data_IF_916763941253
#
_entry.id   IF_916763941253
#
_cell.length_a   1.000
_cell.length_b   1.000
_cell.length_c   1.000
_cell.angle_alpha   90.00
_cell.angle_beta   90.00
_cell.angle_gamma   90.00
#
_symmetry.space_group_name_H-M   'P 1'
#
loop_
_entity.id
_entity.type
_entity.pdbx_description
1 polymer ?
#
# COMPACT_ATOMS: atom_id res chain seq x y z
N UNK A 1 -20.74 34.41 7.93
CA UNK A 1 -19.34 33.36 6.99
C UNK A 1 -18.90 32.76 8.43
N UNK A 2 -17.98 33.43 8.82
CA UNK A 2 -17.14 32.94 9.77
C UNK A 2 -17.93 31.81 10.85
N UNK A 3 -18.64 32.53 11.72
CA UNK A 3 -19.58 31.85 12.96
C UNK A 3 -20.14 30.63 12.18
N UNK A 4 -21.41 30.47 11.03
CA UNK A 4 -22.28 29.36 11.03
C UNK A 4 -21.40 28.81 9.60
N UNK A 5 -20.32 28.94 8.78
CA UNK A 5 -19.91 28.31 7.80
C UNK A 5 -18.62 27.22 7.98
N UNK A 6 -18.16 28.29 8.53
CA UNK A 6 -16.42 27.65 9.14
C UNK A 6 -16.83 27.18 10.35
N UNK A 7 -18.14 27.61 11.09
CA UNK A 7 -18.20 26.93 12.46
C UNK A 7 -17.31 27.44 13.55
N UNK A 8 -17.13 28.68 13.57
CA UNK A 8 -16.45 29.63 14.81
C UNK A 8 -16.44 29.36 16.17
N UNK A 9 -17.72 29.57 15.99
CA UNK A 9 -18.44 28.36 17.70
C UNK A 9 -17.45 26.99 17.95
N UNK A 10 -17.26 26.54 17.40
CA UNK A 10 -16.63 25.19 17.34
C UNK A 10 -15.18 25.23 17.69
N UNK A 11 -14.73 24.46 19.18
CA UNK A 11 -13.23 23.67 18.80
C UNK A 11 -13.28 22.54 18.16
N UNK A 12 -12.09 22.73 17.07
CA UNK A 12 -11.95 21.18 16.52
C UNK A 12 -10.92 20.36 17.36
N UNK A 13 -10.97 19.28 17.23
CA UNK A 13 -9.83 18.10 17.18
C UNK A 13 -9.51 17.01 16.03
N UNK A 14 -7.91 16.83 16.30
CA UNK A 14 -7.72 15.48 15.31
C UNK A 14 -7.88 14.52 15.97
N UNK A 15 -7.88 13.33 15.38
CA UNK A 15 -8.74 11.72 15.67
C UNK A 15 -7.06 11.17 15.93
N UNK A 16 -7.07 10.15 16.74
CA UNK A 16 -6.43 8.83 17.01
C UNK A 16 -7.12 7.50 16.48
N UNK A 17 -6.51 6.88 15.41
CA UNK A 17 -6.82 6.23 14.27
C UNK A 17 -5.92 4.79 15.18
N UNK A 18 -6.63 3.93 14.52
CA UNK A 18 -6.03 2.17 14.34
C UNK A 18 -6.44 1.25 13.50
N UNK A 19 -5.60 0.88 12.90
CA UNK A 19 -6.44 0.03 11.68
C UNK A 19 -5.55 -1.17 11.52
N UNK A 20 -6.84 -2.20 11.47
CA UNK A 20 -6.71 -3.80 11.35
C UNK A 20 -7.37 -4.24 9.98
N UNK A 21 -6.60 -5.09 9.09
CA UNK A 21 -7.03 -5.71 7.63
C UNK A 21 -7.02 -7.29 7.97
N UNK A 22 -8.17 -7.78 7.37
CA UNK A 22 -8.04 -9.10 7.22
C UNK A 22 -8.18 -9.71 5.38
N UNK A 23 -7.57 -9.94 4.71
CA UNK A 23 -7.87 -10.66 3.78
C UNK A 23 -8.62 -12.18 3.31
N UNK A 24 -9.23 -12.05 2.44
CA UNK A 24 -9.94 -13.22 2.00
C UNK A 24 -9.66 -13.91 0.29
N UNK A 25 -9.20 -14.77 0.13
CA UNK A 25 -8.98 -15.49 -1.41
C UNK A 25 -7.75 -16.60 -1.43
N UNK A 26 -8.26 -17.13 -2.22
CA UNK A 26 -7.75 -18.01 -2.66
C UNK A 26 -7.01 -18.00 -4.04
N UNK A 27 -5.61 -18.70 -4.95
CA UNK A 27 -5.37 -18.63 -6.07
C UNK A 27 -4.49 -19.66 -6.57
N UNK A 28 -4.73 -20.39 -7.39
CA UNK A 28 -3.76 -21.34 -7.98
C UNK A 28 -2.67 -20.80 -8.99
N UNK A 29 -1.64 -21.36 -8.51
CA UNK A 29 -0.92 -21.57 -10.58
C UNK A 29 -0.30 -22.28 -10.62
N UNK A 30 0.18 -22.72 -11.69
CA UNK A 30 0.66 -23.73 -12.35
C UNK A 30 2.28 -23.74 -13.40
N UNK A 31 3.17 -23.42 -12.52
CA UNK A 31 4.45 -23.14 -12.71
C UNK A 31 5.34 -24.40 -13.18
N UNK A 32 5.89 -24.69 -14.08
CA UNK A 32 6.92 -25.80 -14.47
C UNK A 32 8.12 -26.12 -13.27
N UNK A 33 8.30 -24.76 -12.94
CA UNK A 33 9.79 -24.58 -12.00
C UNK A 33 9.35 -24.98 -10.46
N UNK A 34 7.86 -25.20 -9.73
CA UNK A 34 7.38 -25.11 -9.03
C UNK A 34 6.20 -25.96 -9.06
N UNK A 35 5.74 -26.87 -9.62
CA UNK A 35 4.34 -27.43 -9.96
C UNK A 35 3.10 -26.55 -9.66
N UNK A 36 2.01 -27.62 -9.37
CA UNK A 36 0.50 -26.90 -9.23
C UNK A 36 0.95 -26.34 -7.29
N UNK A 37 0.26 -25.24 -7.45
CA UNK A 37 0.47 -24.05 -5.75
C UNK A 37 -0.74 -23.49 -5.32
N UNK A 38 -1.37 -23.79 -4.29
CA UNK A 38 -2.08 -23.22 -4.02
C UNK A 38 -1.41 -22.06 -2.90
N UNK A 39 -2.04 -20.72 -3.27
CA UNK A 39 -1.74 -19.33 -2.39
C UNK A 39 -2.93 -18.83 -1.36
N UNK A 40 -2.51 -18.81 -0.49
CA UNK A 40 -3.36 -18.04 0.77
C UNK A 40 -3.05 -16.80 1.32
N UNK A 41 -3.99 -16.13 2.19
CA UNK A 41 -3.07 -15.11 2.70
C UNK A 41 -2.35 -15.13 3.61
N UNK A 42 -1.63 -16.07 3.74
CA UNK A 42 -0.08 -15.86 4.72
C UNK A 42 0.76 -16.28 3.67
N UNK A 43 0.29 -16.75 2.20
CA UNK A 43 1.72 -16.67 1.04
C UNK A 43 1.67 -15.48 0.03
N UNK A 44 0.52 -14.52 0.35
CA UNK A 44 0.39 -13.48 -0.67
C UNK A 44 0.29 -11.59 -0.03
N UNK A 45 -0.09 -12.07 1.16
CA UNK A 45 0.01 -11.00 1.95
C UNK A 45 1.57 -10.42 2.49
N UNK A 46 2.22 -9.26 2.50
CA UNK A 46 3.12 -8.81 2.91
C UNK A 46 3.07 -7.13 3.83
N UNK A 47 3.49 -7.20 4.95
CA UNK A 47 3.74 -7.92 5.74
C UNK A 47 2.25 -9.02 6.26
N UNK A 48 2.55 -10.14 7.24
CA UNK A 48 1.08 -10.96 7.01
C UNK A 48 0.57 -10.16 8.46
N UNK A 49 1.37 -9.02 9.38
CA UNK A 49 0.62 -8.85 10.49
C UNK A 49 -0.61 -7.73 10.12
N UNK A 50 -0.88 -7.14 8.64
CA UNK A 50 -1.42 -6.45 8.66
C UNK A 50 -1.45 -4.70 9.08
N UNK A 51 -1.13 -4.22 8.73
CA UNK A 51 -0.96 -2.62 9.72
C UNK A 51 -1.53 -1.58 8.58
N UNK A 52 -1.70 -0.71 8.76
CA UNK A 52 -1.93 0.27 7.38
C UNK A 52 -1.28 0.44 6.22
N UNK A 53 -0.47 -0.16 6.36
CA UNK A 53 0.31 -0.65 4.76
C UNK A 53 0.62 -2.23 4.89
N UNK A 54 -0.23 -2.31 3.17
CA UNK A 54 0.12 -4.41 3.04
C UNK A 54 0.15 -4.30 1.84
N UNK A 55 1.28 -5.39 1.21
CA UNK A 55 1.04 -5.71 0.17
C UNK A 55 0.40 -7.00 -0.37
N UNK A 56 -0.65 -7.36 -1.40
CA UNK A 56 -0.90 -8.29 -2.24
C UNK A 56 -0.12 -8.63 -3.40
N UNK A 57 0.52 -9.86 -3.51
CA UNK A 57 0.90 -10.20 -4.60
C UNK A 57 0.55 -10.77 -5.36
N UNK A 58 0.51 -9.97 -6.56
CA UNK A 58 -0.18 -10.09 -8.00
C UNK A 58 0.89 -10.86 -9.11
N UNK A 59 2.45 -11.13 -8.83
CA UNK A 59 3.23 -11.31 -9.66
C UNK A 59 4.43 -11.59 -9.15
N UNK A 60 5.12 -12.91 -9.69
CA UNK A 60 6.65 -13.19 -8.95
C UNK A 60 7.34 -13.75 -10.00
N UNK A 61 8.42 -13.68 -9.80
CA UNK A 61 9.63 -14.42 -10.20
C UNK A 61 10.34 -15.41 -9.25
N UNK A 62 10.10 -16.66 -9.38
CA UNK A 62 10.53 -18.06 -8.53
C UNK A 62 11.57 -18.33 -9.12
N UNK A 63 13.19 -18.28 -8.37
CA UNK A 63 14.44 -18.88 -8.39
C UNK A 63 14.28 -19.83 -7.45
N UNK A 64 13.75 -21.36 -7.69
CA UNK A 64 13.96 -22.29 -6.56
C UNK A 64 15.44 -22.96 -6.43
N UNK A 65 15.40 -23.49 -5.07
CA UNK A 65 16.35 -24.47 -4.83
C UNK A 65 18.14 -23.87 -4.62
N UNK A 66 17.98 -22.45 -4.86
CA UNK A 66 19.49 -21.86 -4.51
C UNK A 66 19.76 -22.54 -3.60
N UNK A 67 21.23 -22.36 -3.55
CA UNK A 67 22.19 -23.05 -2.72
C UNK A 67 23.53 -22.17 -1.92
N UNK A 68 23.90 -22.06 -0.89
CA UNK A 68 25.54 -21.51 -1.16
C UNK A 68 26.53 -22.23 -2.18
N UNK A 69 27.11 -21.65 -3.48
CA UNK A 69 27.75 -21.79 -4.25
C UNK A 69 28.98 -20.90 -5.51
N UNK A 70 29.45 -21.38 -6.06
CA UNK A 70 29.98 -20.68 -7.07
C UNK A 70 28.99 -20.80 -8.38
N UNK A 71 28.78 -19.67 -8.89
CA UNK A 71 27.97 -19.74 -10.71
C UNK A 71 28.22 -18.42 -11.04
N UNK A 72 28.27 -18.70 -12.47
CA UNK A 72 28.01 -17.13 -13.39
C UNK A 72 27.24 -16.73 -12.88
N UNK A 73 27.81 -15.01 -12.37
CA UNK A 73 26.60 -14.10 -12.35
C UNK A 73 26.12 -13.42 -13.84
N UNK A 74 25.08 -12.78 -13.62
CA UNK A 74 23.48 -12.53 -14.89
C UNK A 74 24.27 -11.22 -15.19
N UNK A 75 24.26 -11.69 -16.73
CA UNK A 75 25.02 -10.86 -17.64
C UNK A 75 24.63 -9.48 -17.12
N UNK A 76 23.73 -9.13 -16.85
CA UNK A 76 23.44 -7.46 -16.09
C UNK A 76 24.24 -6.86 -15.47
N UNK A 77 24.76 -7.83 -15.02
CA UNK A 77 26.45 -7.22 -14.15
C UNK A 77 27.18 -7.21 -14.73
N UNK A 78 27.75 -7.81 -16.20
CA UNK A 78 28.85 -7.07 -16.47
C UNK A 78 29.50 -8.48 -17.53
N UNK A 79 29.10 -8.67 -18.78
CA UNK A 79 30.12 -9.78 -19.46
C UNK A 79 31.67 -9.52 -19.50
N UNK A 80 32.23 -10.81 -19.19
CA UNK A 80 33.84 -10.77 -19.51
C UNK A 80 34.27 -11.47 -20.77
N UNK A 81 35.49 -11.19 -21.18
CA UNK A 81 36.27 -12.01 -22.21
C UNK A 81 37.45 -13.01 -21.45
N UNK A 82 37.39 -12.76 -20.28
CA UNK A 82 38.89 -13.15 -19.88
C UNK A 82 39.20 -13.03 -18.34
N UNK A 83 39.75 -13.69 -17.44
CA UNK A 83 39.56 -13.57 -15.79
C UNK A 83 40.22 -12.03 -15.35
N UNK A 84 40.84 -11.56 -16.47
CA UNK A 84 40.90 -9.75 -16.31
C UNK A 84 39.84 -9.04 -15.62
N UNK A 85 39.20 -9.35 -16.54
CA UNK A 85 37.98 -8.50 -16.40
C UNK A 85 37.46 -8.54 -15.20
N UNK A 86 37.77 -10.01 -14.01
CA UNK A 86 36.95 -10.19 -13.02
C UNK A 86 37.76 -10.21 -12.19
N UNK A 87 37.61 -8.70 -11.34
CA UNK A 87 38.26 -8.82 -10.28
C UNK A 87 37.54 -9.10 -8.82
N UNK A 88 38.76 -9.84 -8.11
CA UNK A 88 38.28 -10.71 -7.11
C UNK A 88 37.66 -9.77 -5.67
N UNK A 89 36.99 -10.13 -4.83
CA UNK A 89 36.42 -9.71 -3.40
C UNK A 89 35.43 -8.37 -4.16
N UNK A 90 35.12 -7.80 -5.16
CA UNK A 90 34.32 -6.76 -5.14
C UNK A 90 32.82 -6.89 -5.35
N UNK A 91 32.27 -6.44 -4.77
CA UNK A 91 30.90 -6.78 -4.71
C UNK A 91 30.38 -5.26 -5.40
N UNK A 92 30.36 -5.39 -6.43
CA UNK A 92 29.36 -3.78 -7.46
C UNK A 92 27.99 -3.95 -6.90
N UNK A 93 27.46 -2.86 -7.26
CA UNK A 93 25.98 -2.13 -6.35
C UNK A 93 24.57 -2.94 -7.27
N UNK A 94 25.26 -3.81 -8.42
CA UNK A 94 23.94 -4.47 -9.13
C UNK A 94 24.42 -6.35 -8.80
N UNK A 95 26.03 -6.67 -8.03
CA UNK A 95 26.39 -7.65 -7.63
C UNK A 95 25.30 -8.85 -7.21
N UNK A 96 25.02 -10.30 -7.53
CA UNK A 96 24.22 -11.10 -7.19
C UNK A 96 25.13 -11.80 -6.06
N UNK A 97 26.50 -11.42 -5.87
CA UNK A 97 27.31 -12.50 -5.03
C UNK A 97 28.80 -11.45 -5.25
N UNK A 98 29.52 -12.14 -4.43
CA UNK A 98 31.54 -11.83 -4.33
C UNK A 98 32.20 -12.26 -5.46
N UNK A 99 32.78 -11.71 -6.16
CA UNK A 99 33.66 -12.13 -7.75
C UNK A 99 34.84 -12.73 -7.05
N UNK A 100 35.11 -14.04 -7.38
CA UNK A 100 36.31 -14.72 -7.18
C UNK A 100 37.28 -14.52 -8.07
N UNK A 101 37.30 -14.19 -9.60
CA UNK A 101 38.14 -13.26 -10.20
C UNK A 101 38.16 -14.09 -11.74
N UNK A 102 37.42 -14.88 -11.61
CA UNK A 102 37.86 -16.02 -12.89
C UNK A 102 35.96 -15.47 -13.86
N UNK A 103 36.03 -15.44 -15.11
CA UNK A 103 35.55 -15.63 -15.84
C UNK A 103 35.02 -16.99 -16.57
N UNK A 104 33.41 -17.19 -16.75
CA UNK A 104 32.65 -18.61 -16.61
C UNK A 104 31.74 -17.88 -17.41
N UNK A 105 31.45 -19.24 -18.08
CA UNK A 105 30.32 -19.46 -19.44
C UNK A 105 29.04 -19.52 -18.56
N UNK A 106 27.70 -18.12 -19.13
CA UNK A 106 26.98 -18.39 -18.42
C UNK A 106 26.02 -18.72 -19.03
N UNK A 107 26.25 -18.83 -20.36
CA UNK A 107 25.30 -19.80 -21.27
C UNK A 107 26.38 -20.33 -22.87
N UNK A 108 26.12 -20.65 -23.85
CA UNK A 108 26.90 -21.01 -24.81
C UNK A 108 27.16 -19.87 -25.77
N UNK A 109 26.81 -18.37 -25.32
CA UNK A 109 27.18 -17.40 -25.85
C UNK A 109 28.01 -16.11 -25.36
N UNK A 110 27.74 -16.19 -23.88
CA UNK A 110 28.20 -15.46 -23.27
C UNK A 110 28.75 -15.32 -21.90
N UNK A 111 30.07 -15.19 -21.62
CA UNK A 111 30.76 -15.48 -20.42
C UNK A 111 30.52 -13.87 -19.44
N UNK A 112 30.07 -14.34 -18.10
CA UNK A 112 30.88 -13.58 -17.16
C UNK A 112 31.63 -13.99 -15.66
N UNK A 113 31.62 -12.96 -15.06
CA UNK A 113 32.29 -12.76 -13.71
C UNK A 113 31.72 -14.21 -12.80
N UNK A 114 32.36 -15.19 -12.49
CA UNK A 114 32.29 -16.30 -11.38
C UNK A 114 32.03 -15.47 -10.10
N UNK A 115 31.00 -15.40 -9.28
CA UNK A 115 30.47 -15.11 -8.06
C UNK A 115 30.72 -16.16 -6.87
N UNK A 116 30.89 -16.01 -6.03
CA UNK A 116 30.17 -16.52 -5.12
C UNK A 116 29.08 -15.89 -4.17
N UNK A 117 28.12 -16.93 -4.09
CA UNK A 117 26.15 -16.46 -3.74
C UNK A 117 25.43 -17.57 -3.99
N UNK A 118 24.41 -17.26 -3.84
CA UNK A 118 23.24 -18.22 -3.77
C UNK A 118 22.60 -18.18 -5.67
N UNK A 119 23.25 -19.60 -5.73
CA UNK A 119 23.21 -20.34 -7.07
C UNK A 119 22.11 -21.27 -7.70
N UNK A 120 21.70 -21.31 -8.51
CA UNK A 120 21.61 -20.44 -9.44
C UNK A 120 21.19 -19.12 -8.82
N UNK A 121 21.98 -18.23 -9.91
CA UNK A 121 21.29 -16.55 -9.95
C UNK A 121 20.44 -16.14 -9.84
N UNK A 122 19.27 -15.23 -10.19
CA UNK A 122 17.97 -14.71 -10.06
C UNK A 122 17.92 -14.49 -11.74
N UNK A 123 17.47 -14.63 -12.89
CA UNK A 123 16.88 -14.22 -13.97
C UNK A 123 15.97 -13.80 -14.11
N UNK A 124 15.64 -12.43 -14.41
CA UNK A 124 14.59 -11.59 -14.09
C UNK A 124 13.98 -11.00 -15.54
N UNK A 125 14.83 -11.50 -16.67
CA UNK A 125 14.97 -10.42 -17.85
C UNK A 125 13.27 -10.65 -18.55
N UNK A 126 12.42 -11.64 -17.91
CA UNK A 126 10.72 -11.68 -18.46
C UNK A 126 10.36 -11.80 -17.29
N UNK A 127 9.55 -10.94 -16.91
CA UNK A 127 8.14 -11.04 -16.31
C UNK A 127 7.16 -11.41 -16.49
N UNK A 128 6.23 -12.52 -16.65
CA UNK A 128 5.16 -13.37 -16.67
C UNK A 128 3.89 -12.41 -17.03
N UNK A 129 3.37 -12.94 -18.33
CA UNK A 129 2.41 -11.91 -18.33
C UNK A 129 1.24 -12.82 -19.03
N UNK A 130 -0.31 -13.29 -18.91
CA UNK A 130 -0.46 -12.15 -17.80
C UNK A 130 0.18 -12.71 -16.57
N UNK A 131 0.04 -11.69 -15.77
CA UNK A 131 0.39 -12.31 -14.04
C UNK A 131 -0.55 -13.23 -13.39
N UNK A 132 0.58 -14.00 -12.66
CA UNK A 132 0.25 -14.94 -12.38
C UNK A 132 -0.95 -14.96 -11.55
N UNK A 133 -1.39 -14.13 -10.31
CA UNK A 133 -2.42 -14.53 -9.21
C UNK A 133 -3.44 -13.27 -9.81
N UNK A 134 -3.92 -13.50 -11.19
CA UNK A 134 -5.08 -12.40 -11.26
C UNK A 134 -6.20 -12.67 -10.62
N UNK A 135 -6.77 -13.68 -10.07
CA UNK A 135 -7.52 -14.17 -9.28
C UNK A 135 -7.66 -12.99 -7.86
N UNK A 136 -6.01 -12.58 -7.52
CA UNK A 136 -6.69 -11.51 -6.51
C UNK A 136 -7.22 -10.11 -6.49
N UNK A 137 -7.83 -10.01 -8.14
CA UNK A 137 -8.83 -9.08 -8.87
C UNK A 137 -10.35 -9.40 -8.08
N UNK A 138 -10.44 -10.73 -7.46
CA UNK A 138 -11.42 -11.29 -6.79
C UNK A 138 -11.65 -11.41 -5.19
N UNK A 139 -10.46 -10.93 -4.84
CA UNK A 139 -10.35 -11.19 -3.61
C UNK A 139 -10.68 -10.36 -2.60
N UNK A 140 -11.04 -10.12 -1.47
CA UNK A 140 -12.13 -9.02 -0.28
C UNK A 140 -10.96 -9.00 0.80
N UNK A 141 -10.82 -7.51 0.88
CA UNK A 141 -10.09 -7.02 1.79
C UNK A 141 -11.25 -6.49 2.74
N UNK A 142 -11.13 -7.46 4.34
CA UNK A 142 -11.86 -6.51 5.31
C UNK A 142 -11.33 -5.19 6.44
N UNK A 143 -11.64 -4.34 6.11
CA UNK A 143 -10.85 -3.33 7.30
C UNK A 143 -11.81 -2.93 8.40
N UNK A 144 -11.19 -3.06 9.33
CA UNK A 144 -11.05 -2.47 11.23
C UNK A 144 -10.83 -1.77 11.28
N UNK A 145 -11.54 -0.24 11.34
CA UNK A 145 -10.92 0.94 11.96
C UNK A 145 -11.57 1.50 12.91
N UNK A 146 -10.57 2.02 13.98
CA UNK A 146 -11.08 2.44 15.01
C UNK A 146 -10.63 3.76 15.65
N UNK A 147 -11.41 4.71 15.92
CA UNK A 147 -10.84 6.42 16.06
C UNK A 147 -11.20 6.57 17.50
N UNK A 148 -10.58 7.33 18.11
CA UNK A 148 -10.99 8.32 18.98
C UNK A 148 -10.70 9.58 19.01
N UNK A 149 -11.08 10.77 19.56
CA UNK A 149 -11.19 12.39 19.56
C UNK A 149 -11.08 11.73 20.80
N UNK A 150 -9.55 12.40 21.27
CA UNK A 150 -9.42 12.48 23.11
C UNK A 150 -9.79 13.35 24.17
N UNK A 151 -9.97 14.69 23.27
CA UNK A 151 -10.53 16.09 23.57
C UNK A 151 -11.87 16.02 24.36
N UNK A 152 -12.90 14.96 23.36
CA UNK A 152 -14.08 14.91 23.52
C UNK A 152 -14.72 14.05 23.99
N UNK A 153 -13.75 12.87 24.29
CA UNK A 153 -13.82 11.75 24.81
C UNK A 153 -14.77 10.76 24.19
N UNK A 154 -14.91 11.04 22.81
CA UNK A 154 -15.48 10.30 22.49
C UNK A 154 -14.68 9.25 21.10
N UNK A 155 -15.33 8.03 21.40
CA UNK A 155 -14.66 6.29 20.76
C UNK A 155 -15.82 6.10 19.77
N UNK A 156 -15.01 5.77 17.99
CA UNK A 156 -15.80 4.99 17.31
C UNK A 156 -15.60 4.17 16.40
N UNK A 157 -16.16 3.39 16.00
CA UNK A 157 -15.94 2.24 14.77
C UNK A 157 -16.35 2.43 13.43
N UNK A 158 -16.15 1.99 12.49
CA UNK A 158 -16.45 2.03 11.38
C UNK A 158 -17.39 0.86 11.17
N UNK A 159 -17.34 -0.63 12.02
CA UNK A 159 -19.16 -0.80 12.40
C UNK A 159 -19.85 -0.16 13.19
N UNK A 160 -20.35 0.86 11.99
CA UNK A 160 -21.60 1.83 13.12
C UNK A 160 -23.00 0.84 13.19
N UNK A 161 -23.94 1.68 13.92
CA UNK A 161 -24.98 0.69 13.82
C UNK A 161 -25.96 0.59 12.79
N UNK A 162 -25.76 0.68 11.78
CA UNK A 162 -26.26 0.14 10.57
C UNK A 162 -25.89 -1.01 9.62
N UNK A 163 -24.50 -1.96 10.44
CA UNK A 163 -23.71 -2.33 9.69
C UNK A 163 -23.63 -3.51 11.61
N UNK A 164 -24.95 -4.63 10.90
CA UNK A 164 -24.83 -5.67 11.86
C UNK A 164 -24.34 -6.92 11.46
N UNK A 165 -24.85 -8.22 12.04
CA UNK A 165 -24.02 -9.17 11.61
C UNK A 165 -24.69 -10.01 10.43
N UNK A 166 -26.04 -9.47 10.16
CA UNK A 166 -26.82 -10.24 9.05
C UNK A 166 -26.18 -9.38 7.53
N UNK A 167 -25.87 -8.00 8.01
CA UNK A 167 -25.23 -7.20 6.76
C UNK A 167 -23.82 -7.27 6.56
N UNK A 168 -23.31 -7.61 7.25
CA UNK A 168 -21.38 -8.47 7.12
C UNK A 168 -21.84 -9.38 6.45
N UNK A 169 -22.57 -10.30 6.25
CA UNK A 169 -22.88 -11.71 5.39
C UNK A 169 -22.51 -11.25 4.08
N UNK A 170 -23.24 -10.17 3.69
CA UNK A 170 -23.21 -10.44 1.94
C UNK A 170 -23.16 -8.92 1.59
N UNK A 171 -22.96 -7.79 2.07
CA UNK A 171 -22.31 -6.75 1.78
C UNK A 171 -20.86 -7.01 1.06
N UNK A 172 -20.68 -6.10 -0.32
CA UNK A 172 -19.39 -5.56 -0.23
C UNK A 172 -20.05 -3.81 -0.87
N UNK A 173 -18.62 -3.82 -0.31
CA UNK A 173 -18.35 -1.92 -0.40
C UNK A 173 -19.16 -1.18 -1.79
N UNK A 174 -20.00 -0.53 -2.40
CA UNK A 174 -20.31 -0.01 -3.39
C UNK A 174 -20.10 1.70 -2.74
N UNK A 175 -19.80 2.35 -3.64
CA UNK A 175 -19.86 4.37 -3.36
C UNK A 175 -21.45 4.35 -3.00
N UNK A 176 -22.36 4.21 -3.71
CA UNK A 176 -23.91 4.10 -3.55
C UNK A 176 -24.73 3.43 -2.90
N UNK A 177 -24.97 1.99 -3.24
CA UNK A 177 -25.64 1.03 -2.45
C UNK A 177 -25.18 0.51 -1.10
N UNK A 178 -23.88 0.35 -0.82
CA UNK A 178 -23.97 0.13 0.50
C UNK A 178 -22.40 1.03 0.58
N UNK A 179 -22.45 2.28 1.13
CA UNK A 179 -21.64 2.93 1.49
C UNK A 179 -20.63 2.46 2.67
N UNK A 180 -21.15 1.97 4.01
CA UNK A 180 -20.93 1.76 5.16
C UNK A 180 -20.14 0.33 5.15
N UNK A 181 -20.61 -0.51 3.94
CA UNK A 181 -20.07 -1.80 4.06
C UNK A 181 -18.21 -1.88 4.13
N UNK A 182 -17.92 -2.34 5.38
CA UNK A 182 -16.18 -2.25 5.62
C UNK A 182 -15.59 -3.55 4.61
N UNK A 183 -15.84 -4.27 3.71
CA UNK A 183 -16.13 -5.47 3.06
C UNK A 183 -15.42 -4.66 1.63
N UNK A 184 -14.36 -4.72 1.06
CA UNK A 184 -13.66 -3.95 -0.27
C UNK A 184 -13.59 -5.19 -1.18
N UNK A 185 -14.27 -5.35 -2.81
CA UNK A 185 -13.47 -6.24 -3.42
C UNK A 185 -12.04 -5.50 -3.83
N UNK A 186 -10.69 -6.00 -4.17
CA UNK A 186 -9.53 -5.38 -4.26
C UNK A 186 -9.83 -4.81 -6.34
N UNK A 187 -10.32 -5.67 -6.98
CA UNK A 187 -10.84 -5.36 -8.49
C UNK A 187 -11.25 -3.60 -8.47
N UNK A 188 -12.67 -3.64 -7.40
CA UNK A 188 -13.77 -2.38 -7.11
C UNK A 188 -12.40 -1.56 -6.90
N UNK A 189 -11.58 -1.62 -5.91
CA UNK A 189 -11.44 -0.93 -5.20
C UNK A 189 -9.66 0.16 -6.02
N UNK A 190 -9.37 -0.90 -6.85
CA UNK A 190 -8.38 -0.16 -8.01
C UNK A 190 -9.21 0.32 -8.90
N UNK A 191 -10.08 -0.08 -9.36
CA UNK A 191 -10.86 1.05 -10.63
C UNK A 191 -11.66 1.87 -10.02
N UNK A 192 -11.67 2.04 -8.98
CA UNK A 192 -12.39 3.49 -8.27
C UNK A 192 -10.97 4.46 -7.92
N UNK A 193 -10.03 4.27 -7.72
CA UNK A 193 -8.92 4.68 -7.67
C UNK A 193 -8.41 5.37 -9.11
N UNK A 194 -8.98 4.78 -10.14
CA UNK A 194 -8.59 5.32 -11.51
C UNK A 194 -7.97 4.60 -12.37
N UNK A 195 -7.33 3.12 -11.89
CA UNK A 195 -6.28 2.68 -12.42
C UNK A 195 -7.11 1.22 -12.87
N UNK A 196 -6.31 0.51 -13.69
CA UNK A 196 -6.73 -1.07 -14.32
C UNK A 196 -5.66 -2.35 -13.36
N UNK A 197 -6.76 -2.92 -12.78
CA UNK A 197 -6.34 -4.35 -12.06
C UNK A 197 -4.94 -4.97 -12.91
N UNK A 198 -5.30 -5.79 -13.89
CA UNK A 198 -4.89 -5.98 -15.08
C UNK A 198 -3.03 -5.60 -14.90
N UNK A 199 -3.06 -4.37 -15.91
CA UNK A 199 -1.76 -3.82 -15.87
C UNK A 199 -0.82 -3.37 -14.65
N UNK A 200 -1.43 -3.11 -13.30
CA UNK A 200 -0.93 -3.38 -12.31
C UNK A 200 -0.85 -4.09 -11.53
N UNK A 201 -1.27 -5.57 -11.65
CA UNK A 201 -0.84 -7.03 -11.31
C UNK A 201 0.36 -7.08 -11.94
N UNK A 202 0.78 -6.98 -13.11
CA UNK A 202 2.02 -7.09 -13.71
C UNK A 202 3.30 -6.99 -12.90
N UNK A 203 3.10 -5.55 -12.94
CA UNK A 203 4.27 -4.92 -12.51
C UNK A 203 4.22 -4.43 -11.26
N UNK A 204 3.16 -4.43 -10.00
CA UNK A 204 2.23 -3.69 -9.50
C UNK A 204 2.86 -2.38 -9.10
N UNK A 205 2.02 -1.76 -8.24
CA UNK A 205 2.00 -1.00 -7.90
C UNK A 205 1.47 -0.20 -6.86
N UNK A 206 0.70 1.10 -6.55
CA UNK A 206 0.78 1.65 -5.50
C UNK A 206 -0.98 2.52 -5.57
N UNK A 207 -2.08 1.73 -3.90
CA UNK A 207 -2.90 2.31 -4.17
C UNK A 207 -3.40 2.74 -2.52
N UNK A 208 -3.84 4.03 -2.80
CA UNK A 208 -4.18 5.01 -1.28
C UNK A 208 -5.68 4.14 -1.40
N UNK A 209 -6.23 4.01 0.17
CA UNK A 209 -7.51 4.11 0.67
C UNK A 209 -7.76 5.25 1.58
N UNK A 210 -8.39 5.95 1.76
CA UNK A 210 -9.06 7.06 2.64
C UNK A 210 -10.03 6.85 3.13
N UNK A 211 -9.80 6.59 4.70
CA UNK A 211 -10.92 6.60 5.46
C UNK A 211 -10.88 8.14 6.24
N UNK A 212 -12.15 8.80 5.93
CA UNK A 212 -12.40 10.07 6.58
C UNK A 212 -13.41 10.33 7.54
N UNK A 213 -13.05 11.12 8.85
CA UNK A 213 -14.24 10.99 9.88
C UNK A 213 -14.34 12.44 10.08
N UNK A 214 -14.91 13.11 8.95
CA UNK A 214 -15.34 14.25 9.65
C UNK A 214 -16.77 14.44 10.51
N UNK A 215 -16.26 14.60 11.51
CA UNK A 215 -17.68 14.87 12.79
C UNK A 215 -18.02 15.76 13.43
N UNK A 216 -19.77 16.27 13.24
CA UNK A 216 -19.88 17.45 14.02
C UNK A 216 -20.90 16.86 15.30
N UNK A 217 -20.10 16.95 16.23
CA UNK A 217 -20.33 16.53 17.74
C UNK A 217 -21.37 17.48 18.38
N UNK A 218 -21.68 18.32 17.88
CA UNK A 218 -22.69 19.20 18.32
C UNK A 218 -23.72 18.28 18.30
N UNK A 219 -23.83 17.22 16.72
CA UNK A 219 -25.05 15.93 16.81
C UNK A 219 -25.08 14.97 17.39
N UNK A 220 -25.92 14.30 17.20
CA UNK A 220 -25.94 12.81 17.94
C UNK A 220 -24.48 12.03 17.20
N UNK A 221 -24.09 10.99 17.88
CA UNK A 221 -22.22 10.69 17.63
C UNK A 221 -23.18 9.64 15.99
N UNK A 222 -24.18 9.58 16.45
CA UNK A 222 -24.54 8.30 15.26
C UNK A 222 -24.49 8.97 13.08
N UNK A 223 -24.40 10.18 13.45
CA UNK A 223 -24.00 11.27 12.23
C UNK A 223 -22.32 11.08 12.21
N UNK A 224 -21.64 10.61 13.19
CA UNK A 224 -19.72 10.38 12.68
C UNK A 224 -19.89 9.63 11.86
N UNK A 225 -19.98 9.02 10.68
CA UNK A 225 -19.82 7.92 10.06
C UNK A 225 -18.44 7.80 9.20
N UNK A 226 -18.18 6.97 8.70
CA UNK A 226 -16.49 6.63 7.85
C UNK A 226 -17.09 7.51 6.46
N UNK A 227 -16.08 7.39 5.55
CA UNK A 227 -16.34 8.11 4.17
C UNK A 227 -15.19 7.07 3.52
N UNK A 228 -15.22 6.66 2.24
CA UNK A 228 -14.29 5.83 1.63
C UNK A 228 -13.67 6.42 0.64
N UNK A 229 -12.67 6.80 0.29
CA UNK A 229 -12.22 7.39 -0.82
C UNK A 229 -10.74 6.49 -1.32
N UNK A 230 -10.63 6.61 -2.24
CA UNK A 230 -9.68 5.36 -3.61
C UNK A 230 -9.01 6.36 -4.21
N UNK A 231 -7.52 6.47 -4.48
CA UNK A 231 -6.36 6.77 -4.71
C UNK A 231 -5.74 6.31 -5.24
N UNK A 232 -5.09 6.80 -6.69
CA UNK A 232 -4.13 6.33 -7.43
C UNK A 232 -2.67 6.81 -7.05
N UNK A 233 -1.56 6.00 -6.27
CA UNK A 233 -0.56 7.08 -5.64
C UNK A 233 0.28 6.26 -6.85
N UNK A 234 0.32 5.73 -7.75
CA UNK A 234 1.48 5.45 -9.13
C UNK A 234 1.26 6.19 -10.14
N UNK A 235 2.36 6.91 -10.56
CA UNK A 235 2.83 7.63 -11.50
C UNK A 235 3.53 6.70 -12.58
N UNK A 236 2.91 6.82 -13.87
CA UNK A 236 3.71 5.78 -14.76
C UNK A 236 5.00 6.73 -14.69
N UNK A 237 6.19 6.41 -14.28
CA UNK A 237 7.72 7.19 -14.55
C UNK A 237 8.54 5.87 -15.01
N UNK A 238 9.22 6.64 -16.05
CA UNK A 238 10.40 5.88 -16.83
C UNK A 238 11.46 5.19 -15.90
N UNK A 239 11.58 5.49 -14.67
CA UNK A 239 12.17 5.79 -13.55
C UNK A 239 11.35 4.53 -12.57
N UNK A 240 11.95 3.09 -12.45
CA UNK A 240 11.31 2.27 -11.50
C UNK A 240 10.23 2.25 -11.42
N UNK A 241 9.74 1.37 -12.88
CA UNK A 241 7.83 1.54 -13.02
C UNK A 241 7.53 -0.11 -11.93
N UNK A 242 6.00 0.27 -11.27
CA UNK A 242 5.88 -1.11 -10.61
C UNK A 242 6.45 -0.77 -8.99
N UNK A 243 6.08 -1.55 -8.52
CA UNK A 243 6.39 -2.18 -7.21
C UNK A 243 6.48 -3.31 -6.78
N UNK A 244 8.20 -3.64 -6.32
CA UNK A 244 8.56 -5.07 -6.69
C UNK A 244 9.53 -5.27 -5.06
N UNK A 245 9.42 -6.21 -4.45
CA UNK A 245 10.91 -6.70 -3.80
C UNK A 245 11.51 -7.84 -3.52
N UNK A 246 12.01 -8.64 -2.85
CA UNK A 246 12.50 -9.81 -2.83
C UNK A 246 12.44 -10.53 -1.35
N UNK A 247 11.83 -11.71 -1.16
CA UNK A 247 11.64 -12.46 -0.16
C UNK A 247 12.36 -13.79 -0.66
N UNK A 248 12.80 -14.86 0.23
CA UNK A 248 13.15 -15.82 0.35
C UNK A 248 12.30 -16.84 1.60
N UNK A 249 12.43 -18.46 1.33
CA UNK A 249 11.89 -19.37 1.94
C UNK A 249 12.82 -20.06 2.03
N UNK A 250 13.58 -19.98 3.28
CA UNK A 250 14.73 -21.11 3.38
C UNK A 250 14.25 -22.79 4.11
N UNK A 251 15.29 -23.73 3.27
CA UNK A 251 15.23 -25.15 3.75
C UNK A 251 16.83 -25.34 4.02
N UNK A 252 16.67 -26.62 4.82
CA UNK A 252 17.43 -27.88 4.81
C UNK A 252 17.19 -29.20 3.73
N UNK A 253 17.81 -29.49 2.64
CA UNK A 253 18.19 -30.54 2.39
C UNK A 253 19.30 -30.82 2.31
N UNK A 254 19.27 -32.37 2.73
CA UNK A 254 20.28 -32.95 2.81
C UNK A 254 21.82 -32.72 3.35
N UNK A 255 21.12 -31.79 4.20
CA UNK A 255 22.31 -31.19 5.46
C UNK A 255 22.91 -29.78 4.75
N UNK A 256 22.74 -29.61 3.65
CA UNK A 256 22.95 -28.27 2.98
C UNK A 256 21.52 -27.37 3.05
N UNK A 257 22.15 -26.16 3.06
CA UNK A 257 21.15 -24.49 3.52
C UNK A 257 20.50 -24.74 2.53
N UNK A 258 19.15 -24.10 1.58
CA UNK A 258 18.97 -23.85 0.72
C UNK A 258 17.91 -22.92 0.45
N UNK A 259 17.18 -22.15 -0.63
CA UNK A 259 16.21 -21.68 -0.38
C UNK A 259 15.65 -21.29 -1.65
N UNK A 260 14.45 -20.80 -1.68
CA UNK A 260 13.63 -20.36 -2.72
C UNK A 260 13.67 -19.26 -3.16
N UNK A 261 14.18 -18.35 -3.56
CA UNK A 261 14.24 -16.51 -3.45
C UNK A 261 13.25 -16.21 -4.48
N UNK A 262 12.09 -15.57 -4.02
CA UNK A 262 11.00 -14.95 -5.17
C UNK A 262 11.03 -13.08 -5.00
N UNK A 263 11.21 -12.72 -5.94
CA UNK A 263 10.59 -11.58 -6.65
C UNK A 263 9.66 -11.06 -7.45
N UNK A 264 9.01 -10.65 -5.85
CA UNK A 264 7.54 -10.41 -6.06
C UNK A 264 7.12 -8.93 -6.86
N UNK A 265 6.15 -9.02 -7.37
CA UNK A 265 5.45 -7.55 -7.51
C UNK A 265 4.19 -7.96 -7.34
N UNK A 266 3.54 -6.63 -6.73
CA UNK A 266 2.12 -6.55 -5.66
C UNK A 266 2.09 -5.01 -5.92
N UNK A 267 0.58 -5.02 -5.21
CA UNK A 267 -0.15 -3.95 -5.36
C UNK A 267 -0.45 -3.39 -4.20
N UNK A 268 0.40 -2.65 -3.44
CA UNK A 268 0.58 -2.00 -2.09
C UNK A 268 -0.41 -1.30 -2.09
N UNK A 269 -1.09 -1.56 -0.42
CA UNK A 269 -2.60 -0.28 -0.35
C UNK A 269 -2.17 0.46 0.75
N UNK A 270 -2.20 1.60 0.74
CA UNK A 270 -1.79 2.13 2.32
C UNK A 270 -3.37 3.10 2.71
N UNK A 271 -3.56 2.72 3.89
CA UNK A 271 -4.83 2.94 4.38
C UNK A 271 -4.51 4.66 5.51
N UNK A 272 -5.05 5.57 4.78
CA UNK A 272 -4.87 6.73 5.52
C UNK A 272 -5.99 6.87 6.19
N UNK A 273 -5.92 7.20 7.52
CA UNK A 273 -7.31 7.96 7.97
C UNK A 273 -6.87 9.40 8.83
N UNK A 274 -8.14 9.86 8.06
CA UNK A 274 -8.20 11.80 8.40
C UNK A 274 -9.52 11.90 9.02
N UNK A 275 -9.86 12.85 9.50
CA UNK A 275 -10.72 13.47 9.98
C UNK A 275 -10.50 14.05 11.44
N UNK A 276 -11.66 14.89 11.41
CA UNK A 276 -11.03 16.02 12.70
C UNK A 276 -12.87 16.11 12.98
N UNK A 277 -13.15 16.30 14.18
CA UNK A 277 -14.14 16.63 15.25
C UNK A 277 -14.23 17.83 15.70
N UNK A 278 -15.34 18.80 15.04
CA UNK A 278 -16.07 19.32 15.96
C UNK A 278 -16.86 19.81 17.02
N UNK A 279 -16.75 20.98 18.09
CA UNK A 279 -17.98 20.76 18.81
C UNK A 279 -17.58 21.65 19.68
N UNK A 280 -19.57 22.51 20.36
CA UNK A 280 -19.34 23.79 20.36
C UNK A 280 -18.38 24.12 21.67
N UNK A 281 -17.79 25.72 22.13
CA UNK A 281 -17.05 25.62 22.70
C UNK A 281 -17.19 27.37 22.80
N UNK A 282 -18.19 27.91 24.30
CA UNK A 282 -17.78 29.19 24.58
C UNK A 282 -16.64 29.79 24.24
N UNK A 283 -15.28 29.84 24.02
CA UNK A 283 -13.96 30.61 24.14
C UNK A 283 -13.72 31.02 22.66
N UNK A 284 -14.41 30.25 21.73
CA UNK A 284 -14.23 30.51 19.95
C UNK A 284 -15.30 31.33 20.07
N UNK A 285 -16.36 30.69 20.59
CA UNK A 285 -17.68 31.67 20.17
C UNK A 285 -17.55 32.90 20.57
N UNK A 286 -16.59 33.55 21.84
CA UNK A 286 -16.73 34.49 22.27
C UNK A 286 -15.57 35.59 21.55
N UNK A 287 -14.69 34.59 21.26
CA UNK A 287 -13.61 35.28 20.37
C UNK A 287 -13.82 36.09 18.69
N UNK A 288 -14.84 34.63 18.26
CA UNK A 288 -15.11 35.07 16.84
C UNK A 288 -15.91 36.24 16.65
N UNK A 289 -16.95 36.61 18.22
CA UNK A 289 -17.99 37.63 18.05
C UNK A 289 -17.46 39.05 18.19
N UNK A 290 -16.29 38.69 19.08
CA UNK A 290 -15.53 39.73 19.25
C UNK A 290 -15.03 40.57 18.54
N UNK A 291 -13.73 39.54 17.89
CA UNK A 291 -13.25 39.70 16.09
C UNK A 291 -14.52 40.18 14.89
N UNK A 292 -15.65 39.63 15.21
CA UNK A 292 -16.45 40.58 14.14
C UNK A 292 -16.97 41.38 14.34
N UNK A 293 -17.24 41.85 15.73
CA UNK A 293 -17.39 43.18 16.24
C UNK A 293 -16.34 44.72 15.86
N UNK A 294 -15.16 43.97 16.24
CA UNK A 294 -14.04 44.55 16.12
C UNK A 294 -13.59 45.06 14.09
N UNK A 295 -14.24 44.28 13.35
CA UNK A 295 -13.70 44.21 12.21
C UNK A 295 -14.91 45.56 11.53
N UNK A 296 -16.26 45.54 12.25
CA UNK A 296 -17.31 46.43 11.90
C UNK A 296 -17.07 47.88 12.20
N UNK A 297 -15.90 47.73 13.51
CA UNK A 297 -15.57 49.19 13.47
C UNK A 297 -14.27 49.54 12.97
N UNK A 298 -13.32 48.92 12.10
CA UNK A 298 -13.19 49.52 11.09
C UNK A 298 -13.43 49.39 9.83
N UNK A 299 -15.03 48.68 9.30
CA UNK A 299 -15.24 48.87 8.09
C UNK A 299 -16.07 49.79 8.49
N UNK A 300 -16.13 51.25 9.31
CA UNK A 300 -17.05 52.44 9.13
C UNK A 300 -15.84 53.08 8.89
N UNK A 301 -14.62 53.29 9.15
CA UNK A 301 -13.67 54.37 9.38
C UNK A 301 -13.52 54.13 7.97
N UNK A 302 -12.69 52.90 7.90
CA UNK A 302 -12.79 52.79 5.58
C UNK A 302 -13.81 53.45 5.23
N UNK A 303 -15.00 52.98 5.36
CA UNK A 303 -16.37 53.68 4.43
C UNK A 303 -16.38 55.60 4.25
N UNK A 304 -15.64 56.11 6.02
CA UNK A 304 -15.87 56.99 5.71
C UNK A 304 -14.84 57.91 5.19
N UNK A 305 -13.58 57.26 5.45
CA UNK A 305 -12.33 57.74 4.30
C UNK A 305 -12.79 57.35 3.09
N UNK A 306 -13.16 56.41 2.42
CA UNK A 306 -13.64 56.26 1.14
C UNK A 306 -14.69 57.41 0.83
N UNK A 307 -15.38 58.02 1.33
CA UNK A 307 -16.69 58.63 1.28
C UNK A 307 -15.94 60.41 1.35
N UNK A 308 -14.85 60.61 2.27
CA UNK A 308 -14.23 61.70 2.37
C UNK A 308 -13.06 61.87 1.50
N UNK A 309 -13.25 61.20 0.31
CA UNK A 309 -12.24 61.29 -1.02
C UNK A 309 -12.50 60.71 -2.12
#
# INVERSE_FOLDING_TARGET
WVFVYEKGYQTSSGLISSVSVKLQGLAVTKLPSLGPQVWDVADYVFPAQGDSSFVVMTNFIATPRQAQGHCAENPEGGTCTGDSGCTPGKAERKAQGIRTGRCVAFNDTVQTCEIFGWCPVEVDDNIPRPALLREAENFTLFIKNSISFPRFKVTRRNLVEEVDAAYMKTCLYHKTLHPLCPVFNLGYVVQESGQNFSTLAEKGGVVGITIDWNCDLDWHVRHCKPVYEFHGLYEEKKLSPGFNFRFARHFVENGTNHRHLFKVFGIRFDILVAGKAGKFDIIPTMTTIGSGIGIFGVATVLCDLLLLH
#
